data_IF_776661749065
#
_entry.id   IF_776661749065
#
_cell.length_a   1.000
_cell.length_b   1.000
_cell.length_c   1.000
_cell.angle_alpha   90.00
_cell.angle_beta   90.00
_cell.angle_gamma   90.00
#
_symmetry.space_group_name_H-M   'P 1'
#
loop_
_entity.id
_entity.type
_entity.pdbx_description
1 polymer ?
#
# COMPACT_ATOMS: atom_id res chain seq x y z
N UNK A 1 -46.88 -3.12 13.50
CA UNK A 1 -46.07 -2.23 12.43
C UNK A 1 -45.11 -1.48 13.85
N UNK A 2 -44.09 -0.73 13.54
CA UNK A 2 -42.72 -1.55 12.72
C UNK A 2 -41.83 -0.65 13.60
N UNK A 3 -41.25 -2.09 14.30
CA UNK A 3 -40.31 -1.88 14.94
C UNK A 3 -38.68 -2.09 14.75
N UNK A 4 -38.24 -2.19 13.01
CA UNK A 4 -37.43 -2.51 12.26
C UNK A 4 -36.61 -1.38 11.35
N UNK A 5 -37.06 -0.29 12.08
CA UNK A 5 -36.98 0.70 11.09
C UNK A 5 -35.52 1.75 11.78
N UNK A 6 -35.20 1.32 13.12
CA UNK A 6 -33.99 2.22 13.47
C UNK A 6 -33.12 1.73 13.76
N UNK A 7 -32.49 0.56 13.17
CA UNK A 7 -31.58 -0.28 13.30
C UNK A 7 -30.61 0.51 11.77
N UNK A 8 -31.05 1.08 10.69
CA UNK A 8 -30.54 1.44 9.87
C UNK A 8 -29.69 2.65 9.46
N UNK A 9 -30.10 3.69 11.05
CA UNK A 9 -29.47 5.00 10.58
C UNK A 9 -28.29 5.69 11.25
N UNK A 10 -27.87 4.05 12.15
CA UNK A 10 -26.53 4.46 13.10
C UNK A 10 -25.27 3.97 12.43
N UNK A 11 -25.10 2.81 11.24
CA UNK A 11 -23.85 2.68 10.75
C UNK A 11 -23.32 3.72 9.63
N UNK A 12 -24.46 4.89 8.95
CA UNK A 12 -24.31 5.61 8.13
C UNK A 12 -23.43 6.95 8.63
N UNK A 13 -23.94 7.07 9.97
CA UNK A 13 -23.39 8.31 10.53
C UNK A 13 -21.27 7.82 11.27
N UNK A 14 -21.09 6.69 11.09
CA UNK A 14 -19.50 6.26 11.76
C UNK A 14 -18.94 6.27 10.09
N UNK A 15 -19.64 6.03 8.88
CA UNK A 15 -18.50 6.58 8.01
C UNK A 15 -18.48 7.74 7.74
N UNK A 16 -19.69 8.68 8.25
CA UNK A 16 -18.98 10.35 7.98
C UNK A 16 -18.11 10.78 8.65
N UNK A 17 -17.95 10.40 9.94
CA UNK A 17 -16.99 10.68 11.02
C UNK A 17 -15.25 9.95 10.42
N UNK A 18 -15.02 9.29 9.84
CA UNK A 18 -13.88 8.49 9.39
C UNK A 18 -13.26 9.36 8.05
N UNK A 19 -14.15 10.03 7.08
CA UNK A 19 -13.43 10.55 6.63
C UNK A 19 -13.60 11.96 6.92
N UNK A 20 -14.26 12.69 7.64
CA UNK A 20 -13.16 13.90 8.11
C UNK A 20 -12.59 14.10 9.19
N UNK A 21 -11.77 13.35 9.40
CA UNK A 21 -11.04 13.19 10.50
C UNK A 21 -9.55 12.07 9.63
N UNK A 22 -9.28 11.80 8.76
CA UNK A 22 -8.65 11.84 7.83
C UNK A 22 -7.68 12.60 7.17
N UNK A 23 -8.02 14.18 7.56
CA UNK A 23 -7.12 15.45 7.42
C UNK A 23 -5.95 15.75 7.76
N UNK A 24 -5.81 14.86 9.08
CA UNK A 24 -5.01 15.34 10.09
C UNK A 24 -4.01 14.47 10.55
N UNK A 25 -3.53 13.67 9.35
CA UNK A 25 -2.33 12.47 10.16
C UNK A 25 -1.48 12.21 9.23
N UNK A 26 -0.98 13.05 8.42
CA UNK A 26 -0.09 13.17 7.50
C UNK A 26 0.85 14.30 8.38
N UNK A 27 1.41 14.74 9.27
CA UNK A 27 3.24 14.65 9.56
C UNK A 27 4.14 14.26 8.63
N UNK A 28 4.31 14.46 7.67
CA UNK A 28 5.99 13.92 7.05
C UNK A 28 6.49 15.27 6.57
N UNK A 29 7.82 15.47 7.07
CA UNK A 29 8.30 16.61 6.80
C UNK A 29 8.30 17.88 5.24
N UNK A 30 7.55 18.75 5.53
CA UNK A 30 7.36 20.07 4.79
C UNK A 30 8.59 20.69 3.99
N UNK A 31 9.10 20.24 3.17
CA UNK A 31 10.25 20.81 2.12
C UNK A 31 10.06 20.69 0.75
N UNK A 32 9.63 20.01 0.45
CA UNK A 32 8.62 19.96 -1.29
C UNK A 32 7.22 19.33 -0.84
N UNK A 33 6.25 19.63 -0.13
CA UNK A 33 5.33 18.99 -0.60
C UNK A 33 4.22 19.77 -1.88
N UNK A 34 4.11 19.31 -2.29
CA UNK A 34 2.97 19.89 -3.49
C UNK A 34 1.72 19.52 -3.04
N UNK A 35 0.48 19.91 -2.38
CA UNK A 35 -0.42 19.17 -1.69
C UNK A 35 -1.10 19.03 -2.87
N UNK A 36 -1.21 17.91 -3.81
CA UNK A 36 -2.04 16.87 -4.99
C UNK A 36 -3.57 16.77 -4.53
N UNK A 37 -3.93 17.14 -3.04
CA UNK A 37 -5.39 16.94 -2.84
C UNK A 37 -6.89 17.21 -3.91
N UNK A 38 -5.92 18.81 -4.65
CA UNK A 38 -7.18 19.39 -5.26
C UNK A 38 -7.01 19.11 -6.48
N UNK A 39 -5.77 18.34 -6.87
CA UNK A 39 -5.18 17.88 -8.64
C UNK A 39 -6.32 16.27 -8.65
N UNK A 40 -7.03 17.04 -9.85
CA UNK A 40 -7.47 15.46 -10.52
C UNK A 40 -6.64 14.46 -10.61
N UNK A 41 -6.83 13.40 -11.32
CA UNK A 41 -6.35 11.92 -11.59
C UNK A 41 -6.16 12.55 -13.27
N UNK A 42 -6.93 13.05 -13.68
CA UNK A 42 -7.09 13.72 -15.18
C UNK A 42 -5.76 14.96 -15.45
N UNK A 43 -5.65 15.36 -14.12
CA UNK A 43 -5.24 16.55 -14.72
C UNK A 43 -3.34 16.21 -14.33
N UNK A 44 -3.14 15.10 -13.68
CA UNK A 44 -2.11 14.61 -13.02
C UNK A 44 -1.60 13.88 -14.14
N UNK A 45 -2.19 13.00 -15.20
CA UNK A 45 -1.93 11.88 -16.61
C UNK A 45 -1.63 13.12 -17.61
N UNK A 46 -2.53 14.44 -17.77
CA UNK A 46 -1.97 15.47 -18.46
C UNK A 46 -0.29 15.60 -18.36
N UNK A 47 -0.08 15.93 -16.78
CA UNK A 47 1.37 16.38 -16.71
C UNK A 47 2.10 15.57 -16.87
N UNK A 48 2.07 14.32 -16.53
CA UNK A 48 2.70 13.10 -16.67
C UNK A 48 2.71 12.75 -17.60
N UNK A 49 1.60 13.19 -18.96
CA UNK A 49 2.49 12.49 -20.39
C UNK A 49 3.08 13.58 -21.05
N UNK A 50 3.28 14.31 -20.66
CA UNK A 50 3.62 15.72 -21.14
C UNK A 50 5.63 15.84 -20.35
N UNK A 51 5.67 15.37 -19.19
CA UNK A 51 6.76 15.27 -18.10
C UNK A 51 7.07 13.20 -17.67
N UNK A 52 7.72 12.76 -18.39
CA UNK A 52 7.08 11.12 -18.01
C UNK A 52 8.28 11.05 -16.69
N UNK A 53 9.45 11.56 -16.51
CA UNK A 53 10.21 11.13 -14.94
C UNK A 53 9.65 12.01 -14.00
N UNK A 54 8.75 12.43 -13.98
CA UNK A 54 8.03 13.48 -12.42
C UNK A 54 7.76 12.03 -12.00
N UNK A 55 8.62 11.45 -11.37
CA UNK A 55 8.63 10.16 -10.85
C UNK A 55 8.06 10.43 -9.12
N UNK A 56 8.22 11.59 -8.34
CA UNK A 56 7.42 11.60 -7.34
C UNK A 56 5.42 11.96 -7.84
N UNK A 57 5.12 12.72 -8.46
CA UNK A 57 4.09 12.86 -8.96
C UNK A 57 3.07 11.29 -9.71
N UNK A 58 4.18 10.92 -10.40
CA UNK A 58 3.71 9.47 -11.12
C UNK A 58 3.38 8.65 -9.58
N UNK A 59 4.43 8.47 -8.86
CA UNK A 59 3.92 7.51 -7.89
C UNK A 59 2.90 8.56 -6.65
N UNK A 60 2.35 9.38 -6.56
CA UNK A 60 1.33 9.58 -6.25
C UNK A 60 -0.21 9.24 -6.47
N UNK A 61 -0.08 9.41 -8.26
CA UNK A 61 -0.94 8.87 -9.38
C UNK A 61 -1.29 7.42 -8.83
N UNK A 62 -0.11 6.79 -9.15
CA UNK A 62 0.01 5.21 -9.25
C UNK A 62 -1.16 4.85 -7.73
N UNK A 63 -0.45 5.29 -6.81
CA UNK A 63 -0.84 5.48 -5.09
C UNK A 63 -2.42 5.66 -4.82
N UNK A 64 -2.92 6.60 -6.04
CA UNK A 64 -4.36 7.03 -5.67
C UNK A 64 -5.07 6.15 -6.53
N UNK A 65 -4.53 5.59 -7.47
CA UNK A 65 -5.04 4.77 -8.16
C UNK A 65 -5.27 2.83 -7.40
N UNK A 66 -3.97 2.62 -6.88
CA UNK A 66 -3.91 1.79 -5.74
C UNK A 66 -4.63 1.56 -4.61
N UNK A 67 -5.29 2.49 -4.12
CA UNK A 67 -6.38 2.81 -3.08
C UNK A 67 -7.58 2.49 -3.74
N UNK A 68 -7.76 3.11 -4.66
CA UNK A 68 -9.04 2.55 -5.17
C UNK A 68 -9.13 1.28 -6.00
N UNK A 69 -8.41 0.51 -5.84
CA UNK A 69 -8.28 -0.80 -6.42
C UNK A 69 -8.74 -0.72 -7.92
N UNK A 70 -8.08 0.31 -8.17
CA UNK A 70 -7.94 0.64 -10.06
C UNK A 70 -6.10 0.46 -10.50
N UNK A 71 -5.72 -1.16 -10.36
CA UNK A 71 -4.65 -1.77 -10.86
C UNK A 71 -4.67 -1.72 -12.07
N UNK A 72 -5.83 -1.89 -13.07
CA UNK A 72 -5.49 -1.74 -14.49
C UNK A 72 -4.53 -0.13 -14.46
N UNK A 73 -5.03 1.23 -14.06
CA UNK A 73 -4.21 2.37 -13.95
C UNK A 73 -2.99 2.64 -13.42
N UNK A 74 -3.89 1.97 -11.74
CA UNK A 74 -2.12 2.08 -10.67
C UNK A 74 -0.61 1.20 -11.90
N UNK A 75 -0.65 0.04 -12.35
CA UNK A 75 0.17 -0.86 -12.59
C UNK A 75 1.40 -0.11 -13.65
N UNK A 76 0.78 0.03 -15.09
CA UNK A 76 1.75 1.32 -15.39
C UNK A 76 2.38 2.05 -15.29
N UNK A 77 1.91 2.80 -13.95
CA UNK A 77 3.12 4.17 -13.72
C UNK A 77 3.64 3.55 -12.81
N UNK A 78 3.42 2.05 -11.80
CA UNK A 78 4.63 1.52 -11.42
C UNK A 78 5.55 0.95 -12.01
N UNK A 79 5.26 0.53 -13.00
CA UNK A 79 6.25 -0.43 -14.00
C UNK A 79 7.32 1.11 -14.20
N UNK A 80 6.64 1.97 -14.65
CA UNK A 80 7.54 3.16 -15.35
C UNK A 80 8.66 3.22 -14.06
N UNK A 81 7.97 3.83 -13.26
CA UNK A 81 9.09 4.24 -11.54
C UNK A 81 9.96 2.99 -11.84
N UNK A 82 9.29 2.01 -11.71
CA UNK A 82 10.60 0.48 -11.34
C UNK A 82 11.40 0.50 -12.43
N UNK A 83 11.47 0.86 -13.96
CA UNK A 83 12.35 0.69 -14.83
C UNK A 83 13.04 1.99 -14.42
N UNK A 84 12.68 3.00 -14.65
CA UNK A 84 13.06 4.76 -15.25
C UNK A 84 13.73 5.45 -13.81
N UNK A 85 13.59 4.95 -12.73
CA UNK A 85 13.73 6.03 -11.70
C UNK A 85 15.35 5.97 -11.27
N UNK A 86 16.08 6.72 -11.24
CA UNK A 86 17.41 6.26 -10.55
C UNK A 86 17.03 6.36 -8.87
N UNK A 87 16.10 6.87 -8.56
CA UNK A 87 15.88 6.36 -6.77
C UNK A 87 15.31 5.25 -6.64
N UNK A 88 16.19 4.68 -5.52
CA UNK A 88 16.44 3.48 -4.85
C UNK A 88 15.12 2.94 -4.09
N UNK A 89 14.79 3.67 -3.39
CA UNK A 89 13.99 4.04 -2.36
C UNK A 89 12.07 4.30 -3.22
N UNK A 90 12.35 4.58 -4.33
CA UNK A 90 10.96 4.87 -5.37
C UNK A 90 10.95 3.29 -6.18
N UNK A 91 12.04 3.03 -6.32
CA UNK A 91 12.03 1.64 -7.23
C UNK A 91 11.47 0.67 -6.17
N UNK A 92 12.38 0.35 -4.92
CA UNK A 92 11.90 -0.50 -4.19
C UNK A 92 10.02 -0.46 -3.87
N UNK A 93 9.72 0.65 -3.56
CA UNK A 93 8.32 0.89 -3.27
C UNK A 93 7.30 0.51 -4.76
N UNK A 94 8.08 0.64 -5.91
CA UNK A 94 6.94 0.14 -6.69
C UNK A 94 6.65 -1.19 -7.13
N UNK A 95 7.89 -1.69 -6.75
CA UNK A 95 8.57 -3.30 -7.28
C UNK A 95 7.57 -3.89 -6.57
N UNK A 96 7.51 -3.18 -4.44
CA UNK A 96 6.33 -4.18 -3.88
C UNK A 96 5.04 -4.22 -3.90
N UNK A 97 4.53 -2.65 -4.81
CA UNK A 97 2.85 -2.51 -5.64
C UNK A 97 2.77 -3.63 -6.51
N UNK A 98 3.62 -3.46 -7.35
CA UNK A 98 3.62 -4.57 -8.57
C UNK A 98 2.91 -6.15 -7.89
N UNK A 99 4.34 -6.28 -6.68
CA UNK A 99 4.45 -7.23 -5.96
C UNK A 99 2.69 -7.82 -5.31
N UNK A 100 2.15 -6.83 -5.08
CA UNK A 100 0.62 -6.83 -4.19
C UNK A 100 -0.44 -7.13 -5.39
N UNK A 101 -0.53 -6.26 -6.64
CA UNK A 101 -1.42 -6.41 -7.21
C UNK A 101 -1.02 -7.75 -8.01
N UNK A 102 -0.13 -8.47 -8.32
CA UNK A 102 0.25 -9.88 -8.79
C UNK A 102 -0.24 -10.83 -7.84
N UNK A 103 -0.25 -10.67 -6.53
CA UNK A 103 -0.47 -11.53 -6.11
C UNK A 103 -2.18 -11.32 -5.09
N UNK A 104 -2.77 -10.49 -5.78
CA UNK A 104 -4.50 -10.06 -5.98
C UNK A 104 -4.43 -10.63 -6.91
N UNK A 105 -3.99 -10.78 -8.01
CA UNK A 105 -4.49 -11.80 -9.48
C UNK A 105 -4.26 -13.06 -9.69
N UNK A 106 -3.61 -13.74 -7.95
CA UNK A 106 -3.49 -15.05 -7.77
C UNK A 106 -2.64 -15.73 -8.55
N UNK A 107 -1.21 -15.28 -8.67
CA UNK A 107 0.26 -15.74 -9.14
C UNK A 107 1.11 -15.36 -8.00
N UNK A 108 1.07 -16.01 -7.12
CA UNK A 108 1.78 -16.20 -6.08
C UNK A 108 3.61 -15.46 -6.29
N UNK A 109 4.13 -16.92 -7.35
CA UNK A 109 5.39 -17.15 -7.56
C UNK A 109 6.19 -15.91 -8.27
N UNK A 110 5.53 -14.98 -9.37
CA UNK A 110 5.68 -13.58 -9.83
C UNK A 110 5.73 -12.75 -8.64
N UNK A 111 4.82 -12.46 -7.88
CA UNK A 111 4.59 -11.66 -6.54
C UNK A 111 5.66 -11.42 -6.21
N UNK A 112 5.73 -12.87 -5.28
CA UNK A 112 7.20 -12.84 -4.03
C UNK A 112 8.70 -12.86 -5.15
N UNK A 113 8.51 -13.14 -6.12
CA UNK A 113 9.84 -12.33 -7.26
C UNK A 113 9.57 -10.88 -7.20
N UNK A 114 8.47 -10.31 -7.07
CA UNK A 114 8.67 -8.69 -7.82
C UNK A 114 9.19 -8.01 -6.05
N UNK A 115 8.41 -8.97 -5.07
CA UNK A 115 8.92 -8.27 -3.93
C UNK A 115 9.93 -8.70 -3.15
N UNK A 116 11.00 -9.85 -3.65
CA UNK A 116 12.13 -10.53 -3.06
C UNK A 116 12.94 -9.36 -4.36
N UNK A 117 12.56 -8.67 -5.23
CA UNK A 117 13.45 -7.75 -6.19
C UNK A 117 13.07 -6.07 -5.61
N UNK A 118 12.21 -5.90 -4.92
CA UNK A 118 12.07 -4.74 -3.54
C UNK A 118 13.49 -4.62 -2.70
N UNK A 119 13.12 -5.83 -2.18
CA UNK A 119 13.93 -6.25 -1.04
C UNK A 119 15.18 -6.53 -1.17
N UNK A 120 15.93 -6.85 -2.21
CA UNK A 120 17.54 -6.35 -3.01
C UNK A 120 17.69 -5.06 -3.33
N UNK A 121 16.84 -4.39 -3.61
CA UNK A 121 17.34 -2.52 -3.30
C UNK A 121 17.24 -2.24 -2.11
N UNK A 122 16.16 -2.08 -1.56
CA UNK A 122 16.03 -1.91 0.02
C UNK A 122 15.59 -3.01 0.77
N UNK A 123 16.58 -3.55 1.79
CA UNK A 123 16.72 -4.65 2.61
C UNK A 123 15.40 -4.38 3.56
N UNK A 124 15.41 -3.03 4.15
CA UNK A 124 14.49 -2.33 5.30
C UNK A 124 13.47 -2.48 4.77
N UNK A 125 12.80 -2.00 3.38
CA UNK A 125 11.17 -2.23 3.57
C UNK A 125 9.97 -2.25 4.12
N UNK A 126 9.39 -1.61 4.89
CA UNK A 126 8.08 -2.09 5.78
C UNK A 126 7.47 -2.67 4.93
N UNK A 127 7.03 -1.96 4.01
CA UNK A 127 5.96 -2.06 2.64
C UNK A 127 6.31 -4.05 2.24
N UNK A 128 7.33 -3.87 1.61
CA UNK A 128 8.01 -5.29 1.00
C UNK A 128 7.73 -6.25 2.18
N UNK A 129 7.93 -6.24 3.15
CA UNK A 129 8.84 -7.11 4.23
C UNK A 129 6.52 -7.57 4.87
N UNK A 130 5.85 -6.60 5.15
CA UNK A 130 4.56 -6.78 5.40
C UNK A 130 4.13 -8.03 4.19
N UNK A 131 4.14 -7.08 2.88
CA UNK A 131 3.76 -7.79 1.92
C UNK A 131 4.35 -9.75 1.81
N UNK A 132 5.77 -9.55 1.73
CA UNK A 132 6.18 -10.72 1.94
C UNK A 132 5.62 -12.03 2.88
N UNK A 133 5.58 -11.26 4.36
CA UNK A 133 5.29 -12.36 5.35
C UNK A 133 3.70 -12.51 5.38
N UNK A 134 2.50 -11.81 4.50
CA UNK A 134 1.14 -11.81 4.71
C UNK A 134 1.29 -12.90 3.25
N UNK A 135 1.95 -12.97 2.68
CA UNK A 135 1.79 -14.16 1.65
C UNK A 135 2.57 -15.36 2.02
N UNK A 136 3.45 -14.95 2.90
CA UNK A 136 4.38 -16.35 3.73
C UNK A 136 3.54 -17.12 4.45
N UNK A 137 2.26 -16.54 4.93
CA UNK A 137 1.80 -16.58 6.15
C UNK A 137 0.65 -17.36 6.06
N UNK A 138 0.35 -17.18 4.45
CA UNK A 138 -1.42 -18.14 4.11
C UNK A 138 -0.79 -19.66 3.47
N UNK A 139 0.41 -19.78 3.15
CA UNK A 139 0.76 -20.93 3.11
C UNK A 139 1.86 -22.02 3.66
N UNK A 140 1.07 -23.27 4.14
CA UNK A 140 1.60 -23.79 5.18
C UNK A 140 3.24 -24.07 4.96
N UNK A 141 3.53 -24.52 3.36
CA UNK A 141 5.12 -24.26 3.53
C UNK A 141 6.03 -23.11 3.70
N UNK A 142 5.80 -22.15 3.92
CA UNK A 142 5.96 -20.68 4.03
C UNK A 142 5.90 -19.92 5.48
N UNK A 143 4.57 -20.61 6.24
CA UNK A 143 4.20 -19.74 7.42
C UNK A 143 5.08 -19.37 8.41
N UNK A 144 6.16 -20.61 8.60
CA UNK A 144 7.13 -19.96 9.91
C UNK A 144 7.72 -18.85 9.49
N UNK A 145 8.37 -18.89 8.25
CA UNK A 145 8.97 -17.79 7.81
C UNK A 145 7.91 -15.89 7.47
N UNK A 146 6.92 -16.50 7.33
CA UNK A 146 5.66 -15.51 7.22
C UNK A 146 5.54 -14.65 8.86
N UNK A 147 5.99 -15.38 9.59
CA UNK A 147 5.30 -15.32 10.83
C UNK A 147 6.23 -14.45 11.66
N UNK A 148 7.72 -14.79 11.17
CA UNK A 148 9.06 -14.47 11.26
C UNK A 148 8.85 -12.99 11.36
N UNK A 149 8.71 -12.72 9.84
CA UNK A 149 8.97 -11.62 8.84
C UNK A 149 7.92 -10.52 9.56
N UNK A 150 6.95 -11.01 9.50
CA UNK A 150 6.11 -10.11 10.48
C UNK A 150 5.81 -9.48 11.80
N UNK A 151 6.82 -10.49 12.76
CA UNK A 151 6.91 -10.18 14.09
C UNK A 151 8.25 -9.53 14.44
N UNK A 152 9.06 -9.03 12.58
CA UNK A 152 9.91 -8.39 12.57
C UNK A 152 9.58 -6.89 12.41
N UNK A 153 8.81 -6.61 11.88
CA UNK A 153 8.25 -5.67 11.20
C UNK A 153 6.89 -4.83 12.28
N UNK A 154 6.32 -5.48 13.09
CA UNK A 154 5.64 -4.67 14.13
C UNK A 154 6.46 -3.91 15.38
N UNK A 155 8.09 -4.52 15.21
CA UNK A 155 9.27 -3.85 15.73
C UNK A 155 9.57 -2.55 15.49
N UNK A 156 9.32 -2.63 14.60
CA UNK A 156 9.52 -0.58 13.51
C UNK A 156 8.82 0.02 14.57
N UNK A 157 9.49 1.37 14.90
CA UNK A 157 9.20 2.60 15.47
C UNK A 157 8.62 3.23 14.18
N UNK A 158 9.04 2.96 12.98
CA UNK A 158 8.52 3.86 11.58
C UNK A 158 7.49 3.30 11.49
N UNK A 159 6.25 2.08 11.61
CA UNK A 159 4.98 2.03 11.26
C UNK A 159 4.21 1.91 12.17
N UNK A 160 3.09 2.87 11.53
CA UNK A 160 1.89 3.34 11.83
C UNK A 160 1.15 2.57 12.94
N UNK A 161 0.37 3.07 14.06
CA UNK A 161 -0.21 2.57 14.91
C UNK A 161 -1.64 1.66 14.36
N UNK A 162 -2.17 2.05 13.24
CA UNK A 162 -2.95 1.49 12.62
C UNK A 162 -2.34 0.13 11.49
N UNK A 163 -1.08 0.19 10.84
CA UNK A 163 -0.26 -0.70 10.20
C UNK A 163 0.01 -1.86 11.39
N UNK A 164 0.39 -1.65 12.39
CA UNK A 164 1.04 -2.72 13.70
C UNK A 164 -0.47 -3.13 14.18
N UNK A 165 -1.66 -2.44 14.35
CA UNK A 165 -3.07 -2.64 14.85
C UNK A 165 -2.91 -4.35 13.51
N UNK A 166 -3.32 -3.94 12.69
CA UNK A 166 -3.43 -4.72 11.18
C UNK A 166 -2.29 -5.81 11.51
N UNK A 167 -1.46 -5.51 11.16
CA UNK A 167 -0.31 -6.94 11.09
C UNK A 167 -0.52 -7.95 12.48
N UNK A 168 -0.67 -7.06 13.79
CA UNK A 168 -1.21 -8.16 15.14
C UNK A 168 -2.18 -8.95 15.12
N UNK A 169 -3.41 -8.20 14.59
CA UNK A 169 -5.16 -9.29 14.18
C UNK A 169 -4.64 -10.25 13.37
N UNK A 170 -3.50 -9.82 11.76
CA UNK A 170 -2.99 -11.19 10.92
C UNK A 170 -2.27 -12.21 11.96
N UNK A 171 -1.44 -11.91 12.86
CA UNK A 171 -0.36 -12.87 13.17
C UNK A 171 -1.65 -13.35 14.57
N UNK A 172 -2.32 -12.75 14.91
CA UNK A 172 -3.25 -13.43 15.83
C UNK A 172 -4.39 -14.61 15.03
N UNK A 173 -4.50 -14.98 14.05
CA UNK A 173 -5.18 -15.75 13.33
C UNK A 173 -4.86 -16.83 12.80
N UNK A 174 -3.38 -16.47 12.83
CA UNK A 174 -2.69 -17.83 11.89
C UNK A 174 -1.38 -18.49 13.27
N UNK A 175 -1.22 -18.27 14.16
CA UNK A 175 -1.03 -18.36 15.20
C UNK A 175 -1.96 -19.61 16.31
N UNK A 176 -2.83 -19.75 15.62
CA UNK A 176 -4.04 -20.80 16.52
C UNK A 176 -3.91 -21.72 15.54
#
# INVERSE_FOLDING_TARGET
>A
MTKWILSSLSVLLFVVILFINVGNNSEFNDEFNTNLSNVSNDEMEAVISENPDIHPMRMALANRYFDEVNYSEALPHYMYIAENSADSELKSFALAQIGWMVFESNNVEVATTYINESLKINSDSLVAKSYLGIIYIQDPETKADGIEILNSVIKSDKLSKDDKTFISEILENYEK
#
